data_IF_668912039099
#
_entry.id   IF_668912039099
#
_cell.length_a   1.000
_cell.length_b   1.000
_cell.length_c   1.000
_cell.angle_alpha   90.00
_cell.angle_beta   90.00
_cell.angle_gamma   90.00
#
_symmetry.space_group_name_H-M   'P 1'
#
loop_
_entity.id
_entity.type
_entity.pdbx_description
1 polymer ?
#
# COMPACT_ATOMS: atom_id res chain seq x y z
N UNK A 1 -14.94 -7.33 -9.63
CA UNK A 1 -14.02 -7.43 -8.68
C UNK A 1 -14.59 -7.54 -7.06
N UNK A 2 -13.87 -8.03 -6.69
CA UNK A 2 -14.33 -8.69 -5.12
C UNK A 2 -15.02 -7.62 -4.27
N UNK A 3 -16.33 -7.14 -3.76
CA UNK A 3 -16.90 -6.17 -3.08
C UNK A 3 -16.19 -5.59 -1.97
N UNK A 4 -15.25 -6.60 -1.21
CA UNK A 4 -14.53 -5.94 -0.11
C UNK A 4 -13.32 -5.84 -0.44
N UNK A 5 -12.25 -6.38 -2.11
CA UNK A 5 -11.41 -5.43 -2.03
C UNK A 5 -11.82 -4.29 -3.01
N UNK A 6 -12.55 -4.14 -3.71
CA UNK A 6 -13.12 -2.45 -3.75
C UNK A 6 -13.51 -1.64 -2.99
N UNK A 7 -13.81 -2.20 -1.38
CA UNK A 7 -13.75 -0.76 -0.61
C UNK A 7 -12.86 -0.90 0.09
N UNK A 8 -11.73 -1.89 0.10
CA UNK A 8 -10.36 -1.87 0.35
C UNK A 8 -9.59 -0.85 0.22
N UNK A 9 -9.79 -1.10 -1.15
CA UNK A 9 -8.67 0.36 -2.52
C UNK A 9 -9.37 1.83 -1.81
N UNK A 10 -10.58 1.88 -2.60
CA UNK A 10 -11.68 3.04 -2.27
C UNK A 10 -11.17 3.45 -0.77
N UNK A 11 -11.03 3.31 0.57
CA UNK A 11 -10.80 3.59 1.94
C UNK A 11 -9.15 3.77 1.53
N UNK A 12 -8.47 3.22 1.56
CA UNK A 12 -7.06 3.22 1.01
C UNK A 12 -6.93 4.64 0.24
N UNK A 13 -7.50 4.92 -0.75
CA UNK A 13 -7.47 5.88 -1.60
C UNK A 13 -7.76 7.61 -0.96
N UNK A 14 -8.95 7.01 0.31
CA UNK A 14 -9.52 8.21 1.13
C UNK A 14 -8.36 8.82 2.15
N UNK A 15 -7.64 7.83 2.29
CA UNK A 15 -6.86 7.81 3.95
C UNK A 15 -5.69 8.95 3.39
N UNK A 16 -4.87 9.97 4.30
CA UNK A 16 -4.17 10.56 4.12
C UNK A 16 -2.68 9.69 3.66
N UNK A 17 -1.87 10.49 3.03
CA UNK A 17 -0.54 9.43 2.73
C UNK A 17 0.58 9.45 3.12
N UNK A 18 1.50 8.69 3.43
CA UNK A 18 2.80 9.16 4.78
C UNK A 18 3.56 10.17 4.11
N UNK A 19 4.12 11.24 4.46
CA UNK A 19 5.06 11.94 3.63
C UNK A 19 6.15 11.59 4.17
N UNK A 20 6.75 11.09 5.18
CA UNK A 20 8.15 10.44 5.65
C UNK A 20 8.12 8.87 5.16
N UNK A 21 9.19 8.11 5.04
CA UNK A 21 9.65 6.74 5.69
C UNK A 21 9.60 6.66 6.75
N UNK A 22 9.46 7.40 7.71
CA UNK A 22 8.89 6.73 8.95
C UNK A 22 7.53 6.61 9.48
N UNK A 23 6.98 7.55 8.70
CA UNK A 23 5.37 7.28 8.35
C UNK A 23 4.80 6.09 7.75
N UNK A 24 5.68 5.88 6.70
CA UNK A 24 5.25 5.14 5.64
C UNK A 24 5.65 3.46 5.98
N UNK A 25 6.40 3.33 6.63
CA UNK A 25 6.52 1.36 6.47
C UNK A 25 5.24 1.11 8.01
N UNK A 26 5.47 1.65 9.19
CA UNK A 26 4.07 1.58 9.94
C UNK A 26 2.12 1.73 9.31
N UNK A 27 2.17 2.97 8.31
CA UNK A 27 1.35 2.73 7.61
C UNK A 27 0.98 1.55 6.84
N UNK A 28 1.69 0.96 6.09
CA UNK A 28 1.88 -0.26 4.91
C UNK A 28 1.58 -1.30 5.68
N UNK A 29 2.24 -1.76 7.03
CA UNK A 29 1.71 -2.89 7.70
C UNK A 29 0.64 -2.80 8.44
N UNK A 30 -0.10 -1.71 8.83
CA UNK A 30 -1.05 -1.42 9.52
C UNK A 30 -2.32 -1.95 7.95
N UNK A 31 -2.08 -1.12 7.38
CA UNK A 31 -2.99 -1.49 5.55
C UNK A 31 -2.95 -2.87 5.61
N UNK A 32 -1.68 -3.40 5.28
CA UNK A 32 -1.49 -4.92 4.82
C UNK A 32 -2.64 -6.02 5.78
N UNK A 33 -2.12 -5.41 7.22
CA UNK A 33 -3.05 -6.28 8.36
C UNK A 33 -4.52 -6.42 7.91
N UNK A 34 -4.91 -5.11 7.77
CA UNK A 34 -6.28 -5.42 7.43
C UNK A 34 -6.94 -5.93 6.48
N UNK A 35 -5.77 -5.93 5.14
CA UNK A 35 -6.45 -6.79 4.31
C UNK A 35 -5.85 -8.86 4.11
N UNK A 36 -5.11 -8.60 5.06
CA UNK A 36 -4.73 -9.81 5.78
C UNK A 36 -6.02 -10.70 5.83
N UNK A 37 -6.61 -9.59 7.18
CA UNK A 37 -7.60 -9.92 8.63
C UNK A 37 -9.18 -10.12 7.21
N UNK A 38 -9.02 -9.82 6.16
CA UNK A 38 -10.11 -9.79 5.03
C UNK A 38 -9.97 -10.83 4.18
N UNK A 39 -8.79 -11.46 4.37
CA UNK A 39 -8.84 -12.48 3.21
C UNK A 39 -8.16 -11.68 1.46
N UNK A 40 -8.03 -10.55 1.93
CA UNK A 40 -7.69 -10.10 0.29
C UNK A 40 -6.27 -10.75 -0.13
N UNK A 41 -6.43 -10.83 -1.33
CA UNK A 41 -5.30 -11.08 -2.23
C UNK A 41 -5.21 -10.21 -3.14
N UNK A 42 -4.05 -9.38 -3.65
CA UNK A 42 -4.20 -8.32 -4.37
C UNK A 42 -2.78 -9.08 -5.69
N UNK A 43 -3.40 -8.86 -7.66
CA UNK A 43 -2.28 -8.89 -7.95
C UNK A 43 -1.83 -7.95 -8.37
N UNK A 44 -0.46 -8.05 -9.57
CA UNK A 44 0.78 -7.44 -9.41
C UNK A 44 0.18 -5.87 -10.20
N UNK A 45 -0.78 -5.40 -10.83
CA UNK A 45 -0.74 -4.10 -10.93
C UNK A 45 -1.48 -3.77 -9.74
N UNK A 46 -2.41 -4.31 -8.68
CA UNK A 46 -3.03 -3.87 -7.95
C UNK A 46 -2.12 -3.54 -7.10
N UNK A 47 -1.21 -4.43 -6.77
CA UNK A 47 0.05 -4.10 -5.46
C UNK A 47 0.84 -2.72 -6.45
N UNK A 48 0.94 -2.54 -7.53
CA UNK A 48 1.67 -1.00 -8.42
C UNK A 48 0.98 0.15 -8.16
N UNK A 49 -0.43 0.17 -7.73
CA UNK A 49 -1.42 0.86 -7.23
C UNK A 49 -0.88 1.42 -6.04
N UNK A 50 -1.15 0.42 -4.97
CA UNK A 50 -0.95 0.47 -4.01
C UNK A 50 0.29 1.15 -3.39
N UNK A 51 1.30 1.04 -4.38
CA UNK A 51 2.25 1.54 -3.98
C UNK A 51 2.79 2.65 -4.89
N UNK A 52 2.21 3.35 -5.85
CA UNK A 52 1.81 4.59 -6.51
C UNK A 52 0.76 5.59 -5.22
N UNK A 53 0.23 4.50 -5.07
CA UNK A 53 -0.38 5.73 -4.05
C UNK A 53 -0.03 6.07 -2.72
N UNK A 54 0.37 4.75 -2.04
CA UNK A 54 1.51 4.89 -0.73
C UNK A 54 2.36 5.83 -0.49
N UNK A 55 3.29 6.05 -2.01
CA UNK A 55 4.33 6.91 -2.04
C UNK A 55 4.32 7.86 -2.57
N UNK A 56 2.89 8.36 -2.76
CA UNK A 56 3.09 10.01 -3.61
C UNK A 56 3.50 11.03 -3.18
N UNK A 57 3.78 11.09 -1.95
CA UNK A 57 4.15 12.44 -1.18
C UNK A 57 5.61 12.12 -0.89
N UNK A 58 6.19 11.09 -0.87
CA UNK A 58 7.68 10.78 -0.95
C UNK A 58 8.81 11.23 -1.99
N UNK A 59 9.89 11.46 -1.27
CA UNK A 59 10.80 11.72 -2.40
C UNK A 59 11.16 10.43 -3.27
N UNK A 60 11.82 10.69 -4.44
CA UNK A 60 12.03 9.85 -5.33
C UNK A 60 12.91 8.40 -4.93
N UNK A 61 14.03 8.93 -3.76
CA UNK A 61 14.76 7.80 -2.92
C UNK A 61 14.26 7.13 -2.14
N UNK A 62 12.75 7.74 -1.76
CA UNK A 62 12.28 7.54 -0.58
C UNK A 62 11.20 6.07 -1.51
N UNK A 63 10.37 6.69 -2.40
CA UNK A 63 9.57 5.56 -3.12
C UNK A 63 9.76 4.41 -3.65
N UNK A 64 11.60 4.42 -3.93
CA UNK A 64 12.46 3.71 -4.25
C UNK A 64 12.70 2.15 -3.00
N UNK A 65 12.82 2.77 -2.50
CA UNK A 65 13.27 2.00 -0.86
C UNK A 65 11.81 1.37 -0.77
N UNK A 66 10.79 2.10 -0.48
CA UNK A 66 9.33 1.68 -0.26
C UNK A 66 8.83 0.52 -1.23
N UNK A 67 8.88 0.88 -2.29
CA UNK A 67 8.51 0.24 -3.37
C UNK A 67 9.59 -1.69 -3.92
N UNK A 68 10.79 -1.38 -3.21
CA UNK A 68 11.54 -2.54 -3.00
C UNK A 68 10.91 -3.18 -2.05
N UNK A 69 10.91 -2.71 -0.83
CA UNK A 69 10.26 -3.77 0.47
C UNK A 69 9.10 -3.63 0.24
N UNK A 70 7.97 -3.25 -0.43
CA UNK A 70 6.57 -3.90 -0.85
C UNK A 70 6.86 -5.37 -1.78
N UNK A 71 8.11 -5.54 -2.72
CA UNK A 71 8.10 -6.23 -3.70
C UNK A 71 8.72 -7.48 -2.90
N UNK A 72 9.52 -7.73 -1.73
CA UNK A 72 9.63 -7.80 -1.16
C UNK A 72 8.64 -8.77 -0.64
N UNK A 73 7.72 -8.29 -0.17
CA UNK A 73 6.84 -8.21 1.29
C UNK A 73 5.49 -8.80 0.88
N UNK A 74 5.13 -8.60 -0.27
CA UNK A 74 3.91 -9.01 -0.69
C UNK A 74 4.58 -9.92 -2.42
N UNK A 75 5.00 -10.79 -2.51
CA UNK A 75 5.14 -12.06 -3.58
C UNK A 75 3.84 -12.78 -3.58
#
# INVERSE_FOLDING_TARGET
>A
MDPEKLQFLINFAQKEKPKSMQEAMPFLLENMNIAKKQNINFSKPEIQLIAEQLTKDLSPAEKSKVNRIMSLMLK
#
